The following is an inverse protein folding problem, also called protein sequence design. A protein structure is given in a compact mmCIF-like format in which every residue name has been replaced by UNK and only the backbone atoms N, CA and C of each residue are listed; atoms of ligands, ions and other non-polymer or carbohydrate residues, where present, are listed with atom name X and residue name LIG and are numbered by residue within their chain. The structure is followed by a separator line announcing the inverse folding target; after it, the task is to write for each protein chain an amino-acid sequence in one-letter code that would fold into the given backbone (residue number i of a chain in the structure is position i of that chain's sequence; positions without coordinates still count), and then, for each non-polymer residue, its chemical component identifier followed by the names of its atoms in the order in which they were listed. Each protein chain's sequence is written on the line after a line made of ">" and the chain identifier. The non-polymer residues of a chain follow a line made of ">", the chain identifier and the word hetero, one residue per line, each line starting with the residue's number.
data_IF_417720771019
#
_entry.id   IF_417720771019
#
_cell.length_a   1.000
_cell.length_b   1.000
_cell.length_c   1.000
_cell.angle_alpha   90.00
_cell.angle_beta   90.00
_cell.angle_gamma   90.00
#
_symmetry.space_group_name_H-M   'P 1'
#
loop_
_entity.id
_entity.type
_entity.pdbx_description
1 polymer ?
#
# COMPACT_ATOMS: atom_id res chain seq x y z
N UNK A 1 -6.12 -15.03 33.05
CA UNK A 1 -6.61 -16.24 31.85
C UNK A 1 -5.11 -17.06 31.26
N UNK A 2 -4.05 -16.52 31.38
CA UNK A 2 -3.20 -17.39 31.01
C UNK A 2 -2.45 -18.12 32.16
N UNK A 3 -1.92 -17.14 33.52
CA UNK A 3 -2.04 -17.62 34.10
C UNK A 3 -2.75 -19.56 35.41
N UNK A 4 -3.84 -19.44 34.58
CA UNK A 4 -4.82 -20.52 34.94
C UNK A 4 -4.45 -21.23 34.40
N UNK A 5 -4.61 -21.46 32.73
CA UNK A 5 -3.58 -22.30 31.75
C UNK A 5 -2.36 -22.78 32.25
N UNK A 6 -1.60 -22.13 32.28
CA UNK A 6 -0.06 -22.48 33.35
C UNK A 6 -0.02 -23.34 34.31
N UNK A 7 -0.84 -23.21 35.24
CA UNK A 7 -1.33 -23.89 36.56
C UNK A 7 -2.17 -25.28 36.08
N UNK A 8 -3.32 -25.16 35.33
CA UNK A 8 -3.62 -26.69 34.71
C UNK A 8 -2.69 -27.74 34.34
N UNK A 9 -1.94 -26.70 33.60
CA UNK A 9 -0.96 -27.44 32.55
C UNK A 9 0.59 -28.17 33.09
N UNK A 10 0.94 -27.46 34.57
CA UNK A 10 1.78 -27.97 35.42
C UNK A 10 1.90 -29.16 36.46
N UNK A 11 0.36 -29.88 36.25
CA UNK A 11 0.17 -31.03 36.95
C UNK A 11 0.63 -31.84 36.14
N UNK A 12 1.67 -32.78 36.83
CA UNK A 12 1.77 -34.35 36.30
C UNK A 12 0.61 -34.78 36.14
N UNK A 13 -0.08 -35.79 35.53
CA UNK A 13 -1.29 -36.49 35.46
C UNK A 13 -0.37 -38.11 35.77
N UNK A 14 -0.27 -38.42 37.42
CA UNK A 14 -0.06 -39.46 37.84
C UNK A 14 -1.69 -39.73 38.72
N UNK A 15 -2.07 -41.24 37.78
CA UNK A 15 -2.89 -41.88 38.40
C UNK A 15 -3.65 -41.93 39.34
N UNK A 16 -4.59 -40.33 39.72
CA UNK A 16 -5.37 -39.96 40.72
C UNK A 16 -6.54 -40.74 39.82
N UNK A 17 -7.06 -41.53 40.90
CA UNK A 17 -8.45 -42.03 40.70
C UNK A 17 -9.65 -41.24 39.76
N UNK A 18 -10.50 -41.36 39.75
CA UNK A 18 -11.29 -40.94 38.89
C UNK A 18 -12.57 -40.00 40.37
N UNK A 19 -12.35 -40.71 40.95
CA UNK A 19 -13.04 -39.56 42.17
C UNK A 19 -12.31 -38.53 42.69
N UNK A 20 -10.68 -38.49 42.71
CA UNK A 20 -9.98 -37.70 42.93
C UNK A 20 -10.44 -35.91 41.97
N UNK A 21 -10.29 -36.57 40.78
CA UNK A 21 -10.50 -35.36 39.97
C UNK A 21 -11.98 -34.88 40.22
N UNK A 22 -13.10 -35.48 40.19
CA UNK A 22 -14.18 -34.80 40.83
C UNK A 22 -14.25 -33.89 41.99
N UNK A 23 -13.77 -34.08 42.57
CA UNK A 23 -13.49 -33.46 43.86
C UNK A 23 -12.84 -32.13 43.53
N UNK A 24 -11.72 -32.44 42.87
CA UNK A 24 -11.04 -31.40 42.54
C UNK A 24 -11.88 -30.12 41.57
N UNK A 25 -12.54 -30.87 40.67
CA UNK A 25 -13.43 -29.55 39.98
C UNK A 25 -14.72 -29.32 40.71
N UNK A 26 -15.04 -29.51 41.72
CA UNK A 26 -15.89 -29.23 42.50
C UNK A 26 -15.55 -28.26 43.45
N UNK A 27 -14.12 -28.43 44.28
CA UNK A 27 -13.35 -27.43 44.75
C UNK A 27 -12.81 -26.27 43.64
N UNK A 28 -12.48 -26.29 42.80
CA UNK A 28 -12.31 -25.57 41.90
C UNK A 28 -13.72 -24.48 41.48
N UNK A 29 -14.44 -25.30 41.31
CA UNK A 29 -15.81 -24.89 40.52
C UNK A 29 -16.45 -23.71 42.11
N UNK A 30 -16.06 -23.93 43.24
CA UNK A 30 -16.35 -23.25 44.34
C UNK A 30 -15.65 -21.97 44.63
N UNK A 31 -14.59 -22.43 44.12
CA UNK A 31 -13.28 -21.34 44.66
C UNK A 31 -13.87 -20.59 43.43
N UNK A 32 -14.00 -20.68 41.77
CA UNK A 32 -14.51 -19.97 41.05
C UNK A 32 -15.70 -18.99 41.04
N UNK A 33 -16.48 -19.40 41.96
CA UNK A 33 -18.01 -19.12 42.02
C UNK A 33 -17.45 -18.06 43.59
N UNK A 34 -16.82 -17.78 44.42
CA UNK A 34 -16.45 -17.43 45.39
C UNK A 34 -15.42 -16.38 45.07
N UNK A 35 -14.67 -16.36 44.22
CA UNK A 35 -13.87 -15.33 43.40
C UNK A 35 -14.43 -14.20 42.63
N UNK A 36 -15.49 -14.69 41.73
CA UNK A 36 -16.49 -14.26 40.84
C UNK A 36 -17.20 -13.41 42.17
N UNK A 37 -17.72 -14.05 42.87
CA UNK A 37 -18.50 -12.82 44.00
C UNK A 37 -18.10 -11.93 44.37
N UNK A 38 -16.53 -12.50 45.19
CA UNK A 38 -15.51 -11.36 45.69
C UNK A 38 -15.41 -10.07 44.35
N UNK A 39 -15.39 -10.39 43.18
CA UNK A 39 -15.26 -9.76 42.07
C UNK A 39 -16.40 -8.49 41.25
N UNK A 40 -17.43 -9.27 42.02
CA UNK A 40 -18.98 -8.61 41.97
C UNK A 40 -18.82 -7.16 42.19
N UNK A 41 -18.41 -7.14 43.23
CA UNK A 41 -18.41 -5.79 44.35
C UNK A 41 -16.97 -4.61 44.13
N UNK A 42 -16.18 -5.23 42.98
CA UNK A 42 -14.83 -4.26 42.85
C UNK A 42 -14.90 -3.90 41.51
N UNK A 43 -15.70 -4.55 40.80
CA UNK A 43 -15.25 -4.71 39.31
C UNK A 43 -16.65 -4.25 38.75
N UNK A 44 -16.59 -3.16 38.10
CA UNK A 44 -17.62 -2.55 37.04
C UNK A 44 -17.63 -3.39 35.68
N UNK A 45 -18.77 -4.30 35.26
CA UNK A 45 -18.81 -4.52 34.28
C UNK A 45 -19.52 -3.58 32.97
N UNK A 46 -19.17 -3.56 31.99
CA UNK A 46 -19.56 -2.56 31.03
C UNK A 46 -19.54 -3.20 29.88
N UNK A 47 -21.30 -3.55 29.31
CA UNK A 47 -21.19 -4.97 28.34
C UNK A 47 -21.62 -3.64 27.05
N UNK A 48 -21.25 -4.24 25.74
CA UNK A 48 -21.55 -3.04 24.43
C UNK A 48 -22.80 -3.36 24.08
N UNK A 49 -23.45 -2.28 24.09
CA UNK A 49 -25.12 -2.32 23.63
C UNK A 49 -25.52 -3.00 22.25
N UNK A 50 -24.31 -3.37 21.79
CA UNK A 50 -24.28 -3.59 19.98
C UNK A 50 -23.50 -4.42 20.00
N UNK A 51 -23.42 -5.51 18.32
CA UNK A 51 -21.94 -5.75 18.35
C UNK A 51 -21.27 -4.95 17.36
N UNK A 52 -19.88 -4.95 17.31
CA UNK A 52 -19.05 -3.73 17.34
C UNK A 52 -17.40 -4.40 17.59
N UNK A 53 -16.49 -3.41 16.77
CA UNK A 53 -15.32 -3.41 16.56
C UNK A 53 -15.06 -2.46 18.22
N UNK A 54 -14.47 -3.10 19.24
CA UNK A 54 -13.92 -2.41 20.19
C UNK A 54 -12.43 -1.68 19.78
N UNK A 55 -11.91 -0.60 20.24
CA UNK A 55 -11.23 -0.03 20.22
C UNK A 55 -10.66 0.95 21.67
N UNK A 56 -9.69 0.61 22.37
CA UNK A 56 -9.37 1.68 23.53
C UNK A 56 -8.76 2.84 23.14
N UNK A 57 -8.58 3.18 22.41
CA UNK A 57 -8.01 4.37 21.88
C UNK A 57 -9.40 5.85 21.17
N UNK A 58 -9.45 6.93 21.96
CA UNK A 58 -10.67 7.46 22.04
C UNK A 58 -9.91 9.11 21.96
N UNK A 59 -9.91 9.95 21.19
CA UNK A 59 -8.65 11.21 20.68
C UNK A 59 -9.63 12.31 20.75
N UNK A 60 -10.91 12.15 20.78
CA UNK A 60 -11.90 13.20 20.96
C UNK A 60 -12.23 13.84 19.25
N UNK A 61 -11.84 13.12 18.00
CA UNK A 61 -12.70 13.36 16.80
C UNK A 61 -13.84 12.23 16.63
N UNK A 62 -14.49 11.83 17.26
CA UNK A 62 -15.33 11.03 17.08
C UNK A 62 -16.60 11.41 17.25
N UNK A 63 -16.72 12.48 17.90
CA UNK A 63 -17.97 13.46 17.47
C UNK A 63 -17.22 14.36 16.66
N UNK A 64 -16.40 14.68 16.15
CA UNK A 64 -16.02 16.22 15.31
C UNK A 64 -15.91 15.40 14.21
N UNK A 65 -15.58 14.79 13.77
CA UNK A 65 -15.42 13.82 12.38
C UNK A 65 -16.58 12.66 11.70
N UNK A 66 -17.69 12.67 12.13
CA UNK A 66 -18.86 11.83 12.00
C UNK A 66 -18.77 11.73 10.15
N UNK A 67 -18.86 10.53 9.48
CA UNK A 67 -19.56 10.33 8.11
C UNK A 67 -20.58 11.55 7.38
N UNK A 68 -21.53 12.13 8.33
CA UNK A 68 -22.53 12.90 8.12
C UNK A 68 -21.63 14.11 7.76
N UNK A 69 -20.69 14.69 8.61
CA UNK A 69 -19.58 16.12 7.92
C UNK A 69 -18.84 15.52 6.52
N UNK A 70 -18.45 14.54 6.03
CA UNK A 70 -18.00 14.60 4.80
C UNK A 70 -18.48 15.00 3.57
N UNK A 71 -19.74 15.51 3.40
CA UNK A 71 -20.73 15.58 2.56
C UNK A 71 -20.28 17.41 2.95
N UNK A 72 -19.77 17.75 1.52
CA UNK A 72 -19.18 19.42 1.44
C UNK A 72 -18.24 20.04 2.01
N UNK A 73 -17.28 19.00 2.50
CA UNK A 73 -16.08 19.39 3.43
C UNK A 73 -15.19 20.30 2.71
N UNK A 74 -14.45 21.31 2.85
CA UNK A 74 -13.84 22.22 2.54
C UNK A 74 -12.21 21.89 3.03
N UNK A 75 -11.14 22.09 2.07
CA UNK A 75 -9.71 22.16 2.86
C UNK A 75 -9.69 23.10 4.04
N UNK A 76 -10.41 24.30 3.96
CA UNK A 76 -10.19 25.08 5.61
C UNK A 76 -10.72 24.37 6.78
N UNK A 77 -12.10 23.77 6.37
CA UNK A 77 -12.62 23.21 7.57
C UNK A 77 -11.70 22.00 7.75
N UNK A 78 -11.41 20.97 6.77
CA UNK A 78 -11.01 20.32 7.56
C UNK A 78 -9.62 20.49 8.27
N UNK A 79 -9.00 21.41 7.68
CA UNK A 79 -7.20 21.76 8.71
C UNK A 79 -8.09 22.39 10.05
N UNK A 80 -8.97 22.55 10.15
CA UNK A 80 -9.55 23.57 11.40
C UNK A 80 -10.23 22.89 12.52
N UNK A 81 -10.52 21.42 11.83
CA UNK A 81 -10.66 20.37 12.86
C UNK A 81 -9.86 20.20 14.23
N UNK A 82 -10.46 20.15 15.53
CA UNK A 82 -9.53 20.45 16.74
C UNK A 82 -10.43 18.79 16.90
N UNK A 83 -9.42 18.53 17.97
CA UNK A 83 -10.18 17.62 19.08
C UNK A 83 -11.43 18.36 20.34
N UNK A 84 -12.39 17.05 20.14
CA UNK A 84 -12.94 18.05 21.94
C UNK A 84 -12.48 16.80 23.18
N UNK A 85 -11.94 17.64 23.72
CA UNK A 85 -11.38 16.49 25.34
C UNK A 85 -12.40 16.38 25.96
N UNK A 86 -13.91 16.84 25.85
CA UNK A 86 -14.77 16.23 26.77
C UNK A 86 -15.27 14.75 26.16
N UNK A 87 -14.98 14.73 25.08
CA UNK A 87 -15.62 13.49 24.55
C UNK A 87 -14.72 12.10 24.77
N UNK A 88 -13.45 12.57 25.44
CA UNK A 88 -12.31 11.55 26.04
C UNK A 88 -12.68 10.29 26.74
N UNK A 89 -12.90 9.13 26.05
CA UNK A 89 -13.86 7.84 26.96
C UNK A 89 -12.43 6.92 27.48
N UNK A 90 -12.45 6.52 29.02
CA UNK A 90 -11.28 6.23 29.15
C UNK A 90 -11.45 4.48 29.21
N UNK A 91 -13.29 4.12 29.09
CA UNK A 91 -13.24 2.98 28.59
C UNK A 91 -13.13 2.35 27.32
N UNK A 92 -12.57 3.53 26.29
CA UNK A 92 -12.94 3.35 24.64
C UNK A 92 -13.52 3.40 24.01
N UNK A 93 -13.75 2.86 22.61
CA UNK A 93 -15.23 3.35 21.59
C UNK A 93 -15.71 2.17 20.87
N UNK A 94 -16.47 1.77 20.71
CA UNK A 94 -17.36 0.77 19.77
C UNK A 94 -17.72 1.40 18.54
N UNK A 95 -16.86 0.79 17.75
CA UNK A 95 -17.21 1.24 16.20
C UNK A 95 -17.94 0.20 15.42
N UNK A 96 -18.74 1.14 14.93
CA UNK A 96 -20.61 0.05 14.69
C UNK A 96 -20.08 0.22 13.09
N UNK A 97 -20.45 -0.81 12.34
CA UNK A 97 -20.14 -0.99 10.78
C UNK A 97 -18.94 -1.41 10.60
N UNK A 98 -18.53 -1.73 9.43
CA UNK A 98 -17.41 -2.28 8.38
C UNK A 98 -16.92 -1.12 7.45
N UNK A 99 -17.13 -0.02 7.64
CA UNK A 99 -17.04 1.01 6.77
C UNK A 99 -15.69 1.91 7.45
N UNK A 100 -15.54 2.69 6.92
CA UNK A 100 -14.05 3.61 7.03
C UNK A 100 -13.80 4.94 6.22
N UNK A 101 -13.62 5.63 6.60
CA UNK A 101 -13.47 7.34 5.52
C UNK A 101 -12.24 7.77 5.83
N UNK A 102 -11.80 8.29 4.45
CA UNK A 102 -10.59 8.85 4.99
C UNK A 102 -10.39 10.17 3.77
N UNK A 103 -10.53 11.06 4.32
CA UNK A 103 -10.50 12.34 3.61
C UNK A 103 -9.18 13.35 3.32
N UNK A 104 -8.60 13.25 2.28
CA UNK A 104 -7.30 14.24 1.82
C UNK A 104 -7.86 15.54 0.94
N UNK A 105 -7.03 16.33 1.23
CA UNK A 105 -6.74 17.75 0.53
C UNK A 105 -5.96 17.16 -1.32
N UNK A 106 -6.51 17.55 -1.90
CA UNK A 106 -5.93 17.37 -3.14
C UNK A 106 -5.72 18.74 -3.72
N UNK A 107 -5.21 18.68 -5.35
CA UNK A 107 -5.39 19.89 -6.29
C UNK A 107 -6.76 19.25 -6.82
N UNK A 108 -7.56 20.32 -7.36
CA UNK A 108 -8.90 19.83 -8.13
C UNK A 108 -9.22 18.70 -9.13
N UNK A 109 -7.74 19.15 -10.07
CA UNK A 109 -7.08 18.26 -10.96
C UNK A 109 -7.10 16.94 -11.32
N UNK A 110 -6.30 17.10 -9.96
CA UNK A 110 -5.49 15.10 -9.21
C UNK A 110 -7.32 14.61 -9.00
N UNK A 111 -7.74 15.27 -8.50
CA UNK A 111 -9.71 14.67 -7.76
C UNK A 111 -10.27 14.22 -9.20
N UNK A 112 -10.14 15.22 -10.04
CA UNK A 112 -10.75 14.71 -11.55
C UNK A 112 -10.11 13.14 -12.11
N UNK A 113 -9.07 13.76 -12.31
CA UNK A 113 -8.16 12.83 -12.82
C UNK A 113 -8.06 11.30 -12.15
N UNK A 114 -8.65 11.16 -10.56
CA UNK A 114 -8.65 10.17 -9.93
C UNK A 114 -10.26 9.85 -10.20
N UNK A 115 -10.94 10.01 -10.15
CA UNK A 115 -12.31 9.81 -10.63
C UNK A 115 -12.65 9.19 -11.53
N UNK A 116 -11.84 9.82 -13.16
CA UNK A 116 -11.75 9.15 -14.12
C UNK A 116 -11.12 7.67 -14.36
N UNK A 117 -9.95 7.71 -13.60
CA UNK A 117 -8.99 6.28 -13.30
C UNK A 117 -9.93 5.28 -12.51
N UNK A 118 -10.76 5.57 -11.18
CA UNK A 118 -11.58 5.14 -10.48
C UNK A 118 -13.03 4.24 -11.49
N UNK A 119 -13.15 5.22 -12.72
CA UNK A 119 -14.16 4.08 -13.89
C UNK A 119 -13.02 3.34 -14.52
N UNK A 120 -12.34 3.39 -14.64
CA UNK A 120 -10.97 2.78 -15.34
C UNK A 120 -10.71 1.66 -14.97
N UNK A 121 -10.90 1.80 -14.24
CA UNK A 121 -10.60 0.01 -12.63
C UNK A 121 -11.28 -0.08 -11.60
N UNK A 122 -12.54 -0.48 -13.15
CA UNK A 122 -13.70 -1.21 -12.10
C UNK A 122 -14.35 -0.51 -11.02
N UNK A 123 -14.46 0.92 -10.10
CA UNK A 123 -14.68 1.82 -9.57
C UNK A 123 -13.91 1.42 -8.23
N UNK A 124 -13.09 1.07 -8.58
CA UNK A 124 -11.72 1.24 -7.07
C UNK A 124 -10.42 1.35 -7.12
N UNK A 125 -10.34 2.34 -5.79
CA UNK A 125 -8.55 2.72 -6.38
C UNK A 125 -7.98 2.10 -5.23
N UNK A 126 -6.75 1.74 -5.34
CA UNK A 126 -5.55 0.90 -4.50
C UNK A 126 -5.03 2.53 -3.63
N UNK A 127 -5.27 2.64 -2.27
CA UNK A 127 -4.70 3.64 -1.42
C UNK A 127 -3.98 2.39 -0.61
N UNK A 128 -2.60 3.13 -0.48
CA UNK A 128 -1.75 2.62 0.37
C UNK A 128 -1.07 3.87 1.86
N UNK A 129 -1.42 3.12 2.87
CA UNK A 129 -1.30 4.15 3.68
C UNK A 129 0.36 4.08 3.96
N UNK A 130 0.99 5.20 4.98
CA UNK A 130 2.59 5.33 4.83
C UNK A 130 2.63 4.15 6.52
N UNK A 131 1.88 3.96 7.63
CA UNK A 131 1.77 3.59 8.64
C UNK A 131 0.73 2.25 8.58
N UNK A 132 0.89 1.51 9.37
CA UNK A 132 -0.51 0.85 10.21
C UNK A 132 -1.06 -0.81 9.10
N UNK A 133 -0.92 -0.65 7.69
CA UNK A 133 -1.06 -1.36 6.73
C UNK A 133 -0.55 -1.30 6.26
N UNK A 134 0.69 -2.57 5.89
CA UNK A 134 1.16 -3.00 4.54
C UNK A 134 1.23 -3.33 3.20
N UNK A 135 0.07 -2.60 2.89
CA UNK A 135 -0.85 -3.53 1.75
C UNK A 135 -1.45 -1.92 0.74
N UNK A 136 -1.94 -2.41 -0.49
CA UNK A 136 -2.80 -1.40 -0.68
C UNK A 136 -4.51 -2.04 -0.67
N UNK A 137 -4.87 -1.27 -0.07
CA UNK A 137 -6.50 -1.19 0.26
C UNK A 137 -7.16 -0.78 -0.99
N UNK A 138 -8.47 -1.24 -1.32
CA UNK A 138 -9.26 -0.91 -2.22
C UNK A 138 -10.26 0.20 -1.33
N UNK A 139 -10.31 0.92 -2.00
CA UNK A 139 -11.19 2.22 -1.56
C UNK A 139 -12.03 2.75 -2.86
N UNK A 140 -13.17 3.33 -2.55
CA UNK A 140 -14.28 4.24 -3.83
C UNK A 140 -14.13 5.40 -3.33
N UNK A 141 -13.47 6.48 -4.31
CA UNK A 141 -13.59 8.11 -4.23
C UNK A 141 -15.10 8.11 -4.16
N UNK A 142 -15.50 8.27 -2.91
CA UNK A 142 -17.01 8.60 -2.49
C UNK A 142 -17.73 9.93 -2.94
N UNK A 143 -16.72 11.11 -2.90
CA UNK A 143 -17.25 12.30 -2.60
C UNK A 143 -15.96 13.35 -3.20
N UNK A 144 -15.91 14.28 -3.92
CA UNK A 144 -15.17 15.76 -4.21
C UNK A 144 -16.07 16.48 -3.41
N UNK A 145 -15.18 17.75 -2.65
CA UNK A 145 -16.06 18.82 -1.56
C UNK A 145 -15.53 20.28 -2.97
N UNK A 146 -15.87 20.92 -2.21
CA UNK A 146 -16.13 22.51 -2.61
C UNK A 146 -14.88 22.72 -3.10
N UNK A 147 -14.42 23.10 -3.91
CA UNK A 147 -13.24 24.35 -4.48
C UNK A 147 -12.85 25.36 -3.60
N UNK A 148 -11.90 25.24 -3.03
CA UNK A 148 -10.90 26.67 -2.19
C UNK A 148 -9.59 26.55 -2.42
N UNK A 149 -9.66 28.21 -3.23
CA UNK A 149 -7.98 28.04 -3.57
C UNK A 149 -7.05 26.96 -4.50
N UNK A 150 -8.01 26.07 -5.50
CA UNK A 150 -7.49 25.20 -6.00
C UNK A 150 -7.39 24.23 -5.78
N UNK A 151 -7.73 23.72 -4.32
CA UNK A 151 -7.79 22.49 -3.99
C UNK A 151 -9.11 22.36 -3.89
N UNK A 152 -9.52 20.72 -3.20
CA UNK A 152 -10.70 20.36 -2.61
C UNK A 152 -10.63 18.73 -1.51
N UNK A 153 -11.31 18.64 -1.19
CA UNK A 153 -11.32 17.19 -0.03
C UNK A 153 -11.67 16.27 -1.11
N UNK A 154 -11.37 15.65 -1.22
CA UNK A 154 -11.33 14.33 -1.49
C UNK A 154 -11.74 13.33 -0.34
N UNK A 155 -12.71 12.67 -0.69
CA UNK A 155 -13.70 11.55 0.24
C UNK A 155 -13.55 10.17 -0.10
N UNK A 156 -12.58 9.29 0.52
CA UNK A 156 -12.41 7.69 -0.02
C UNK A 156 -12.93 6.97 0.87
N UNK A 157 -13.77 6.16 0.66
CA UNK A 157 -14.85 4.58 1.50
C UNK A 157 -13.67 3.77 1.17
N UNK A 158 -13.53 2.94 2.38
CA UNK A 158 -12.88 1.24 2.35
C UNK A 158 -14.00 0.71 3.13
N UNK A 159 -14.08 -1.20 2.77
CA UNK A 159 -14.79 -1.49 3.91
C UNK A 159 -14.12 -2.90 4.32
N UNK A 160 -12.56 -2.68 3.98
CA UNK A 160 -11.31 -4.11 4.43
C UNK A 160 -10.79 -3.58 5.12
N UNK A 161 -9.97 -4.56 6.54
CA UNK A 161 -8.85 -3.86 7.40
C UNK A 161 -9.42 -3.18 8.26
N UNK A 162 -10.64 -2.63 8.52
CA UNK A 162 -11.18 -1.69 9.91
C UNK A 162 -10.20 -1.70 11.19
N UNK A 163 -10.25 -3.05 11.48
CA UNK A 163 -9.70 -3.08 12.95
C UNK A 163 -8.01 -2.70 12.71
N UNK A 164 -7.27 -3.10 12.08
CA UNK A 164 -5.95 -2.15 11.76
C UNK A 164 -6.37 -0.85 11.86
N UNK A 165 -6.88 -0.02 11.00
CA UNK A 165 -7.29 1.63 10.71
C UNK A 165 -8.00 2.03 11.84
N UNK A 166 -8.95 1.62 13.14
CA UNK A 166 -9.29 2.22 14.22
C UNK A 166 -8.54 3.00 14.90
N UNK A 167 -7.09 2.43 14.93
CA UNK A 167 -5.91 3.48 16.22
C UNK A 167 -5.18 4.50 15.28
N UNK A 168 -5.46 4.64 14.07
CA UNK A 168 -4.97 5.35 12.99
C UNK A 168 -5.37 6.79 12.73
N UNK A 169 -5.43 7.94 13.06
CA UNK A 169 -6.20 9.34 13.30
C UNK A 169 -5.33 10.37 11.76
N UNK A 170 -4.48 10.55 11.64
CA UNK A 170 -3.65 11.11 10.60
C UNK A 170 -2.76 10.43 10.40
N UNK A 171 -3.13 10.19 8.80
CA UNK A 171 -2.44 9.11 7.91
C UNK A 171 -1.69 10.07 6.41
N UNK A 172 -0.32 9.53 6.09
CA UNK A 172 -0.27 10.11 4.73
C UNK A 172 -0.45 9.02 3.92
N UNK A 173 -1.20 9.17 2.68
CA UNK A 173 -1.78 7.77 2.02
C UNK A 173 -0.91 8.36 0.17
N UNK A 174 -0.91 7.06 -0.44
CA UNK A 174 -0.73 7.40 -1.77
C UNK A 174 -1.41 6.29 -2.48
N UNK A 175 -1.91 7.32 -3.50
CA UNK A 175 -2.85 6.58 -4.49
C UNK A 175 -1.95 5.96 -5.63
N UNK A 176 -2.15 4.59 -5.98
CA UNK A 176 -1.21 3.59 -6.52
C UNK A 176 -2.04 3.67 -8.01
N UNK A 177 -1.62 5.17 -8.70
CA UNK A 177 -2.77 4.98 -10.30
C UNK A 177 -1.82 3.92 -11.11
N UNK A 178 -1.12 3.06 -11.03
CA UNK A 178 -0.64 2.23 -12.08
C UNK A 178 0.81 1.84 -11.78
N UNK A 179 1.08 0.42 -12.17
CA UNK A 179 2.25 0.11 -12.53
C UNK A 179 2.78 0.07 -14.04
N UNK A 180 3.90 0.40 -14.03
CA UNK A 180 4.63 0.81 -15.46
C UNK A 180 5.78 -0.47 -15.25
N UNK A 181 5.47 -1.51 -16.15
CA UNK A 181 6.78 -2.52 -16.65
C UNK A 181 8.00 -1.67 -17.46
N UNK A 182 9.08 -1.65 -17.54
CA UNK A 182 10.06 -1.59 -17.93
C UNK A 182 11.52 -1.95 -17.29
N UNK A 183 12.85 -1.73 -18.18
CA UNK A 183 14.15 -2.22 -18.10
C UNK A 183 14.41 -0.90 -16.83
N UNK A 184 15.05 -1.34 -15.94
CA UNK A 184 15.70 0.58 -15.02
C UNK A 184 17.14 0.97 -15.94
N UNK A 185 17.11 1.71 -16.39
CA UNK A 185 18.14 1.62 -17.44
C UNK A 185 18.67 3.26 -16.61
N UNK A 186 20.37 3.73 -16.33
CA UNK A 186 20.51 5.47 -16.13
C UNK A 186 20.54 6.24 -17.14
N UNK A 187 19.21 7.38 -17.09
CA UNK A 187 19.57 8.06 -18.20
C UNK A 187 20.55 8.23 -18.81
N UNK A 188 21.65 8.57 -18.22
CA UNK A 188 23.10 9.05 -19.25
C UNK A 188 23.09 7.81 -19.95
N UNK A 189 22.86 6.37 -20.44
CA UNK A 189 22.59 5.73 -20.73
C UNK A 189 22.51 5.31 -22.55
N UNK A 190 20.95 6.42 -22.30
CA UNK A 190 20.50 6.59 -23.29
C UNK A 190 20.87 7.48 -24.53
N UNK A 191 21.40 6.77 -26.14
CA UNK A 191 21.67 7.19 -27.12
C UNK A 191 20.90 7.40 -28.08
N UNK A 192 20.90 8.08 -28.93
CA UNK A 192 20.20 8.45 -30.08
C UNK A 192 21.39 8.35 -31.02
N UNK A 193 21.32 6.93 -31.61
CA UNK A 193 21.77 6.89 -33.20
C UNK A 193 21.67 6.79 -34.17
N UNK A 194 22.25 7.36 -35.23
CA UNK A 194 21.28 7.60 -36.87
C UNK A 194 21.76 6.32 -37.44
N UNK A 195 23.12 6.08 -37.37
CA UNK A 195 23.63 4.55 -37.90
C UNK A 195 23.82 3.67 -36.64
N UNK A 196 23.09 2.57 -37.10
CA UNK A 196 22.93 1.12 -36.61
C UNK A 196 23.28 0.16 -37.53
N UNK A 197 23.86 -1.03 -37.84
CA UNK A 197 23.63 -2.18 -38.73
C UNK A 197 22.82 -2.62 -39.03
N UNK A 198 21.97 -2.89 -39.83
CA UNK A 198 20.61 -3.82 -39.97
C UNK A 198 21.04 -5.37 -40.27
N UNK A 199 20.31 -6.03 -39.79
CA UNK A 199 20.22 -7.68 -40.42
C UNK A 199 21.32 -7.60 -41.76
N UNK A 200 21.23 -6.93 -42.75
CA UNK A 200 22.12 -6.95 -44.00
C UNK A 200 23.48 -6.43 -43.99
N UNK A 201 23.67 -5.96 -43.14
CA UNK A 201 24.79 -4.90 -42.47
C UNK A 201 24.82 -3.95 -43.41
N UNK A 202 23.28 -3.05 -43.49
CA UNK A 202 23.55 -1.63 -43.94
C UNK A 202 23.43 -0.72 -42.95
N UNK A 203 23.63 0.43 -43.21
CA UNK A 203 23.68 1.51 -42.17
C UNK A 203 21.65 1.94 -41.97
N UNK A 204 21.62 1.60 -41.18
CA UNK A 204 19.83 1.81 -41.13
C UNK A 204 19.98 3.99 -40.94
N UNK A 205 18.62 4.20 -41.65
CA UNK A 205 18.96 5.47 -42.15
C UNK A 205 18.08 6.62 -41.20
N UNK A 206 17.66 6.08 -40.49
CA UNK A 206 16.59 6.23 -38.92
C UNK A 206 16.99 6.62 -37.94
N UNK A 207 17.48 7.57 -37.18
CA UNK A 207 17.81 8.24 -35.39
C UNK A 207 16.66 7.20 -34.98
N UNK A 208 17.22 6.07 -34.13
CA UNK A 208 16.77 5.48 -33.04
C UNK A 208 17.44 5.66 -31.47
N UNK A 209 16.55 5.97 -30.66
CA UNK A 209 16.94 5.64 -29.48
C UNK A 209 17.12 4.20 -28.50
N UNK A 210 18.50 4.12 -28.18
CA UNK A 210 19.11 2.83 -27.75
C UNK A 210 19.45 2.93 -26.39
N UNK A 211 20.73 1.78 -25.81
CA UNK A 211 21.12 1.72 -25.30
C UNK A 211 22.70 1.00 -25.30
N UNK A 212 23.77 1.12 -25.29
CA UNK A 212 24.59 0.19 -25.55
C UNK A 212 24.99 -1.02 -24.30
N UNK A 213 24.69 -2.36 -24.67
CA UNK A 213 25.17 -3.25 -23.52
C UNK A 213 26.60 -4.06 -23.85
N UNK A 214 27.06 -4.74 -22.52
CA UNK A 214 28.44 -5.30 -23.09
C UNK A 214 27.78 -6.92 -23.03
N UNK A 215 28.14 -7.05 -24.30
CA UNK A 215 28.17 -8.43 -24.53
C UNK A 215 29.38 -9.27 -24.77
N UNK A 216 30.03 -10.08 -23.68
CA UNK A 216 31.20 -10.81 -24.27
C UNK A 216 32.22 -9.51 -23.78
N UNK A 217 33.12 -9.30 -24.53
CA UNK A 217 34.21 -7.75 -24.51
C UNK A 217 33.53 -6.82 -25.43
N UNK A 218 32.19 -6.70 -26.28
CA UNK A 218 31.83 -5.96 -27.23
C UNK A 218 30.34 -4.87 -27.02
N UNK A 219 30.41 -4.03 -27.61
CA UNK A 219 29.38 -2.93 -27.01
C UNK A 219 28.76 -3.26 -28.26
N UNK A 220 27.09 -3.50 -28.13
CA UNK A 220 25.72 -4.10 -29.25
C UNK A 220 25.08 -2.92 -28.51
N UNK A 221 24.56 -2.11 -29.50
CA UNK A 221 23.66 -1.02 -29.41
C UNK A 221 22.20 -2.19 -29.83
N UNK A 222 21.61 -1.66 -28.48
CA UNK A 222 20.18 -2.19 -28.52
C UNK A 222 19.02 -1.34 -28.20
N UNK A 223 17.92 -0.98 -29.53
CA UNK A 223 17.34 -0.02 -29.66
C UNK A 223 15.84 -0.50 -28.76
N UNK A 224 15.63 0.98 -27.63
CA UNK A 224 14.53 0.70 -26.90
C UNK A 224 13.83 2.07 -26.97
N UNK A 225 12.34 1.32 -26.50
CA UNK A 225 11.55 2.66 -26.72
C UNK A 225 11.47 3.21 -24.69
N UNK A 226 11.27 4.66 -24.78
CA UNK A 226 11.33 4.94 -23.39
C UNK A 226 9.40 4.91 -22.85
N UNK A 227 9.59 4.30 -21.63
CA UNK A 227 8.38 4.15 -21.32
C UNK A 227 7.80 4.91 -20.30
N UNK A 228 8.90 5.23 -19.34
CA UNK A 228 9.14 6.49 -18.59
C UNK A 228 9.89 7.35 -18.13
N UNK A 229 10.23 8.29 -17.92
CA UNK A 229 10.92 8.63 -17.55
C UNK A 229 11.29 9.68 -15.89
N UNK A 230 12.11 9.15 -14.72
CA UNK A 230 12.52 9.74 -13.68
C UNK A 230 13.62 10.82 -14.14
N UNK A 231 13.90 11.06 -12.29
CA UNK A 231 15.38 12.07 -12.36
C UNK A 231 16.62 11.72 -13.05
N UNK A 232 16.64 10.65 -12.35
CA UNK A 232 18.02 9.62 -12.42
C UNK A 232 18.06 8.64 -12.98
N UNK A 233 16.78 8.27 -13.85
CA UNK A 233 16.58 6.94 -14.21
C UNK A 233 15.74 6.94 -15.87
N UNK A 234 15.56 6.31 -16.64
CA UNK A 234 14.41 5.88 -17.48
C UNK A 234 14.17 4.40 -17.40
N UNK A 235 12.63 4.56 -17.72
CA UNK A 235 12.30 2.88 -18.01
C UNK A 235 11.82 2.75 -19.53
N UNK A 236 12.47 1.77 -19.50
CA UNK A 236 12.51 0.87 -21.09
C UNK A 236 12.21 0.00 -21.43
N UNK A 237 11.69 -0.38 -22.91
CA UNK A 237 10.87 -1.58 -23.33
C UNK A 237 12.05 -1.68 -24.62
N UNK A 238 12.08 -3.02 -24.83
CA UNK A 238 12.57 -2.55 -26.24
C UNK A 238 11.50 -2.62 -27.63
N UNK A 239 12.37 -1.79 -28.24
CA UNK A 239 11.83 -0.94 -29.37
C UNK A 239 10.85 -1.81 -30.32
N UNK A 240 9.71 -1.35 -30.41
CA UNK A 240 8.81 -2.09 -31.58
C UNK A 240 9.65 -2.49 -32.78
N UNK A 241 8.90 -3.80 -33.24
CA UNK A 241 9.46 -4.15 -34.67
C UNK A 241 10.36 -4.88 -34.10
N UNK A 242 11.00 -5.59 -32.85
CA UNK A 242 11.71 -6.50 -32.70
C UNK A 242 10.82 -7.70 -32.33
N UNK A 243 11.38 -8.90 -33.31
CA UNK A 243 10.94 -10.40 -33.21
C UNK A 243 11.85 -11.08 -32.25
N UNK A 244 11.80 -11.70 -30.79
CA UNK A 244 12.73 -12.23 -30.30
C UNK A 244 12.52 -13.80 -30.75
N UNK A 245 12.23 -14.26 -31.60
CA UNK A 245 12.12 -15.45 -32.51
C UNK A 245 12.77 -15.27 -33.96
N UNK A 246 13.45 -14.25 -33.97
CA UNK A 246 13.79 -14.11 -34.84
C UNK A 246 15.48 -13.78 -34.36
N UNK A 247 16.72 -14.38 -35.04
CA UNK A 247 17.93 -14.47 -34.25
C UNK A 247 18.86 -13.33 -34.18
N UNK A 248 18.33 -12.01 -35.28
CA UNK A 248 19.08 -11.09 -35.29
C UNK A 248 18.34 -10.12 -34.17
N UNK A 249 17.06 -9.94 -34.15
CA UNK A 249 16.52 -9.27 -33.84
C UNK A 249 16.54 -9.45 -32.21
N UNK A 250 16.51 -10.97 -31.40
CA UNK A 250 16.56 -11.60 -30.26
C UNK A 250 17.82 -11.27 -29.67
N UNK A 251 18.63 -10.87 -30.66
CA UNK A 251 19.92 -10.43 -29.89
C UNK A 251 20.01 -8.79 -29.90
N UNK A 252 19.33 -8.00 -30.23
CA UNK A 252 19.33 -6.83 -30.21
C UNK A 252 17.63 -6.37 -29.00
N UNK A 253 17.39 -7.06 -28.91
CA UNK A 253 15.95 -6.81 -27.63
C UNK A 253 17.19 -7.11 -26.11
N UNK A 254 16.74 -5.77 -25.73
CA UNK A 254 17.34 -5.54 -24.40
C UNK A 254 16.89 -6.75 -23.40
N UNK A 255 17.52 -6.79 -22.25
CA UNK A 255 16.95 -8.21 -21.26
C UNK A 255 17.27 -7.62 -19.60
N UNK A 256 16.59 -8.15 -18.86
CA UNK A 256 16.83 -7.43 -17.47
C UNK A 256 18.55 -8.57 -17.05
N UNK A 257 18.90 -7.56 -16.14
CA UNK A 257 20.18 -7.99 -15.96
C UNK A 257 21.44 -8.17 -16.72
N UNK A 258 21.51 -7.55 -18.08
CA UNK A 258 22.38 -7.31 -18.98
C UNK A 258 23.06 -5.68 -18.50
N UNK A 259 24.19 -5.82 -18.63
CA UNK A 259 25.26 -4.94 -18.46
C UNK A 259 25.07 -3.25 -19.51
N UNK A 260 24.16 -2.60 -19.07
CA UNK A 260 24.27 -1.44 -19.56
C UNK A 260 25.69 -0.32 -19.48
N UNK A 261 26.03 0.21 -20.26
CA UNK A 261 27.28 1.08 -20.72
C UNK A 261 26.87 2.83 -20.58
N UNK A 262 26.94 3.16 -19.31
CA UNK A 262 26.74 4.74 -19.33
C UNK A 262 28.03 5.17 -19.76
N UNK A 263 29.18 5.03 -19.42
CA UNK A 263 30.17 5.98 -20.44
C UNK A 263 31.17 5.41 -20.78
N UNK A 264 31.53 5.85 -21.80
CA UNK A 264 32.52 5.06 -22.70
C UNK A 264 32.54 6.65 -23.97
N UNK A 265 34.00 6.89 -24.47
CA UNK A 265 33.77 7.66 -25.54
C UNK A 265 34.15 6.98 -27.06
N UNK A 266 33.35 7.55 -27.97
CA UNK A 266 33.63 6.94 -29.41
C UNK A 266 32.82 5.72 -29.45
N UNK A 267 31.69 5.36 -28.79
CA UNK A 267 31.04 3.93 -29.04
C UNK A 267 30.12 3.91 -30.16
N UNK A 268 30.36 2.73 -31.02
CA UNK A 268 29.58 2.18 -31.80
C UNK A 268 29.47 0.74 -31.86
N UNK A 269 28.31 0.31 -32.49
CA UNK A 269 28.43 -1.18 -32.36
C UNK A 269 29.02 -2.35 -32.91
N UNK A 270 28.94 -3.42 -31.97
CA UNK A 270 30.34 -4.18 -32.52
C UNK A 270 31.80 -3.42 -31.88
N UNK A 271 31.63 -2.06 -30.91
CA UNK A 271 33.29 -1.98 -30.62
C UNK A 271 33.58 -2.61 -29.19
N UNK A 272 35.27 -3.38 -29.27
CA UNK A 272 35.50 -4.37 -28.67
C UNK A 272 36.01 -3.13 -27.20
N UNK A 273 35.52 -3.09 -26.04
CA UNK A 273 36.17 -2.59 -24.94
C UNK A 273 37.66 -3.50 -24.32
N UNK A 274 38.20 -2.98 -24.25
CA UNK A 274 39.62 -3.54 -23.88
C UNK A 274 39.23 -3.26 -21.59
#
# INVERSE_FOLDING_TARGET
>A
ALELRALVLKRDYSDAGNGDIAVQLQELGVRLLALRSQAEGTVRRVTAPEAGLYSAEVDGYETVLTPGMLEGLTPSALSGLTADPSTVSRTGKLVLGDEWYYAAVLSADDAVALRERQAENGGTLPLRFSRGVDRDLPVTLESIGPRENGRVVAVFRGTSYLRELTLLRQQRAQIVTGSITGIRVPRESLRAERAYLDEDGKAAAEERTGVYCLVGREARFKPVEVVHSGESFVLVSPAPGLDPAVEGDAKRIIRPGEQVIVSARGLFDGKVLT
#
